data_IF_909479518052
#
_entry.id   IF_909479518052
#
_cell.length_a   1.000
_cell.length_b   1.000
_cell.length_c   1.000
_cell.angle_alpha   90.00
_cell.angle_beta   90.00
_cell.angle_gamma   90.00
#
_symmetry.space_group_name_H-M   'P 1'
#
loop_
_entity.id
_entity.type
_entity.pdbx_description
1 polymer ?
#
# COMPACT_ATOMS: atom_id res chain seq x y z
N UNK A 1 7.08 0.92 27.02
CA UNK A 1 6.72 1.90 25.84
C UNK A 1 5.30 1.37 25.46
N UNK A 2 3.65 1.48 25.60
CA UNK A 2 2.83 0.37 25.39
C UNK A 2 2.48 1.12 24.16
N UNK A 3 3.07 -0.15 22.71
CA UNK A 3 2.53 0.38 21.51
C UNK A 3 0.82 -0.08 21.27
N UNK A 4 0.25 0.39 20.88
CA UNK A 4 -0.99 -0.03 20.63
C UNK A 4 -1.14 -0.27 19.44
N UNK A 5 -2.13 -1.22 19.44
CA UNK A 5 -2.64 -1.76 17.81
C UNK A 5 -2.32 -0.97 16.66
N UNK A 6 -3.14 0.24 16.87
CA UNK A 6 -3.10 1.39 15.67
C UNK A 6 -1.77 2.26 15.45
N UNK A 7 -0.68 1.84 16.37
CA UNK A 7 0.56 2.53 16.38
C UNK A 7 1.61 1.26 15.65
N UNK A 8 1.24 0.03 16.03
CA UNK A 8 2.18 -1.28 15.59
C UNK A 8 1.57 -1.00 13.64
N UNK A 9 0.39 -0.98 13.52
CA UNK A 9 -0.51 -0.77 12.64
C UNK A 9 0.38 0.48 11.27
N UNK A 10 0.50 1.33 11.49
CA UNK A 10 0.88 2.79 10.96
C UNK A 10 2.29 2.66 10.80
N UNK A 11 2.89 1.73 11.58
CA UNK A 11 4.59 1.20 11.68
C UNK A 11 4.66 0.35 10.43
N UNK A 12 3.82 -0.61 10.01
CA UNK A 12 4.02 -1.70 9.42
C UNK A 12 3.40 -1.34 7.93
N UNK A 13 2.33 -0.37 7.98
CA UNK A 13 1.55 -0.64 6.84
C UNK A 13 2.60 -0.10 5.41
N UNK A 14 3.84 0.68 5.45
CA UNK A 14 4.44 0.36 4.19
C UNK A 14 5.52 -0.38 4.02
N UNK A 15 5.57 -1.69 4.72
CA UNK A 15 6.65 -2.73 4.35
C UNK A 15 5.71 -3.59 3.47
N UNK A 16 4.23 -3.49 3.00
CA UNK A 16 3.71 -4.46 2.30
C UNK A 16 4.07 -3.90 0.99
N UNK A 17 3.38 -2.91 0.97
CA UNK A 17 3.45 -1.70 -0.28
C UNK A 17 4.94 -1.53 -1.35
N UNK A 18 4.93 -1.27 -0.21
CA UNK A 18 6.56 -0.78 -1.09
C UNK A 18 7.80 -1.99 -1.17
N UNK A 19 7.54 -2.98 -0.42
CA UNK A 19 8.08 -4.27 0.04
C UNK A 19 8.24 -5.12 -1.76
N UNK A 20 6.47 -5.07 -1.98
CA UNK A 20 6.39 -6.40 -3.30
C UNK A 20 6.46 -5.26 -4.64
N UNK A 21 6.50 -3.55 -4.55
CA UNK A 21 7.12 -2.75 -5.51
C UNK A 21 8.32 -3.09 -5.41
N UNK A 22 9.23 -3.13 -4.40
CA UNK A 22 10.94 -2.94 -4.72
C UNK A 22 11.36 -4.49 -4.95
N UNK A 23 10.39 -5.35 -4.87
CA UNK A 23 10.62 -6.73 -4.68
C UNK A 23 10.11 -6.81 -6.35
N UNK A 24 9.18 -6.69 -6.90
CA UNK A 24 8.92 -7.08 -8.68
C UNK A 24 9.78 -6.23 -9.11
N UNK A 25 10.29 -5.50 -8.95
CA UNK A 25 11.67 -4.93 -10.04
C UNK A 25 12.52 -5.86 -10.22
N UNK A 26 13.07 -6.11 -9.30
CA UNK A 26 14.69 -7.27 -9.74
C UNK A 26 13.69 -7.99 -9.94
N UNK A 27 12.80 -8.72 -9.59
CA UNK A 27 12.43 -9.81 -10.32
C UNK A 27 11.75 -10.22 -11.34
N UNK A 28 11.27 -8.73 -12.21
CA UNK A 28 11.07 -8.64 -13.68
C UNK A 28 12.25 -8.37 -14.64
N UNK A 29 13.51 -7.86 -13.74
CA UNK A 29 14.81 -7.80 -14.47
C UNK A 29 15.44 -9.04 -14.58
N UNK A 30 15.23 -9.80 -13.30
CA UNK A 30 15.98 -10.93 -12.79
C UNK A 30 15.35 -12.39 -13.77
N UNK A 31 13.91 -11.83 -14.63
CA UNK A 31 13.04 -13.24 -15.39
C UNK A 31 13.46 -12.46 -16.95
N UNK A 32 13.60 -11.63 -17.35
CA UNK A 32 14.03 -11.27 -18.58
C UNK A 32 15.45 -11.24 -19.20
N UNK A 33 16.37 -10.77 -17.75
CA UNK A 33 17.57 -10.71 -18.24
C UNK A 33 17.92 -12.49 -17.71
N UNK A 34 17.31 -13.37 -17.35
CA UNK A 34 16.91 -14.91 -17.26
C UNK A 34 18.73 -15.14 -15.70
N UNK A 35 18.58 -13.85 -15.11
CA UNK A 35 19.67 -13.69 -13.87
C UNK A 35 19.13 -14.54 -12.99
N UNK A 36 19.12 -15.49 -12.24
CA UNK A 36 19.16 -16.58 -10.88
C UNK A 36 19.28 -15.76 -9.84
N UNK A 37 20.30 -15.02 -9.44
CA UNK A 37 20.50 -14.07 -8.59
C UNK A 37 19.04 -13.07 -8.04
N UNK A 38 18.51 -12.51 -8.96
CA UNK A 38 18.04 -11.50 -9.19
C UNK A 38 16.51 -11.85 -8.90
N UNK A 39 16.21 -13.05 -10.12
CA UNK A 39 14.70 -13.66 -9.55
C UNK A 39 14.50 -14.16 -8.10
N UNK A 40 15.86 -14.59 -7.45
CA UNK A 40 15.45 -15.45 -6.29
C UNK A 40 15.43 -14.40 -4.85
N UNK A 41 16.34 -13.33 -5.34
CA UNK A 41 16.02 -11.78 -4.42
C UNK A 41 14.62 -10.84 -4.39
N UNK A 42 14.16 -11.11 -6.10
CA UNK A 42 12.79 -10.53 -5.92
C UNK A 42 11.81 -11.50 -5.66
N UNK A 43 11.39 -12.61 -5.26
CA UNK A 43 11.12 -13.82 -4.85
C UNK A 43 10.82 -13.91 -3.40
N UNK A 44 12.29 -13.25 -2.47
CA UNK A 44 11.79 -13.46 -1.83
C UNK A 44 11.70 -12.04 -1.11
N UNK A 45 12.02 -10.82 -1.71
CA UNK A 45 11.33 -9.83 -1.31
C UNK A 45 9.90 -9.71 -1.24
N UNK A 46 9.51 -10.16 -2.33
CA UNK A 46 7.57 -10.10 -2.85
C UNK A 46 7.38 -11.34 -1.69
N UNK A 47 7.50 -12.21 -1.06
CA UNK A 47 7.30 -13.24 -0.11
C UNK A 47 7.13 -12.84 0.99
N UNK A 48 8.51 -12.11 1.77
CA UNK A 48 8.27 -11.05 3.15
C UNK A 48 7.46 -10.32 2.69
N UNK A 49 7.35 -9.40 1.79
CA UNK A 49 6.36 -8.55 2.22
C UNK A 49 4.89 -8.73 2.36
N UNK A 50 4.86 -9.82 0.96
CA UNK A 50 3.27 -10.62 1.13
C UNK A 50 2.59 -10.94 2.10
N UNK A 51 3.90 -11.45 2.85
CA UNK A 51 3.63 -12.30 4.35
C UNK A 51 3.41 -11.40 5.41
N UNK A 52 4.08 -10.15 5.33
CA UNK A 52 3.77 -9.08 6.20
C UNK A 52 2.76 -8.43 6.62
N UNK A 53 1.61 -8.78 5.20
CA UNK A 53 0.29 -8.45 5.84
C UNK A 53 -0.82 -9.08 6.73
N UNK A 54 -0.33 -10.01 6.77
CA UNK A 54 -0.95 -10.82 8.12
C UNK A 54 -0.41 -9.60 9.34
N UNK A 55 0.25 -9.25 9.67
CA UNK A 55 0.58 -8.73 10.81
C UNK A 55 -0.19 -7.39 10.56
N UNK A 56 -0.03 -6.38 9.49
CA UNK A 56 -0.78 -5.59 9.45
C UNK A 56 -2.18 -5.68 9.29
N UNK A 57 -2.82 -6.34 8.78
CA UNK A 57 -4.20 -7.05 8.68
C UNK A 57 -4.32 -6.75 10.64
N UNK A 58 -4.05 -7.70 11.20
CA UNK A 58 -4.76 -8.24 12.56
C UNK A 58 -4.35 -6.97 13.07
N UNK A 59 -3.07 -6.45 13.24
CA UNK A 59 -2.73 -4.97 14.33
C UNK A 59 -4.10 -3.73 13.51
N UNK A 60 -4.70 -3.62 12.51
CA UNK A 60 -5.16 -2.80 11.86
C UNK A 60 -6.82 -2.96 12.31
N UNK A 61 -7.29 -4.37 12.48
CA UNK A 61 -8.34 -5.29 12.92
C UNK A 61 -9.05 -4.70 14.43
N UNK A 62 -7.47 -5.21 15.44
CA UNK A 62 -7.96 -4.51 16.43
C UNK A 62 -8.06 -3.03 16.82
N UNK A 63 -7.24 -2.60 15.90
CA UNK A 63 -7.39 -1.22 15.82
C UNK A 63 -9.06 -0.38 16.01
N UNK A 64 -9.80 -1.31 14.80
CA UNK A 64 -10.76 -1.33 14.38
C UNK A 64 -11.79 -1.61 15.36
N UNK A 65 -11.59 -2.48 15.96
CA UNK A 65 -12.77 -3.05 17.00
C UNK A 65 -12.58 -2.32 18.43
N UNK A 66 -11.51 -2.05 18.36
CA UNK A 66 -11.59 -0.86 19.92
C UNK A 66 -12.05 0.24 19.19
N UNK A 67 -11.86 0.54 18.22
CA UNK A 67 -12.76 2.16 18.34
C UNK A 67 -14.24 1.88 17.74
N UNK A 68 -14.78 0.74 17.45
CA UNK A 68 -16.20 0.26 17.42
C UNK A 68 -17.02 0.40 18.67
N UNK A 69 -15.84 -0.14 19.82
CA UNK A 69 -16.14 -0.08 21.08
C UNK A 69 -15.50 1.63 21.38
N UNK A 70 -15.86 2.54 20.86
CA UNK A 70 -15.70 3.67 21.69
C UNK A 70 -14.30 3.94 22.19
N UNK A 71 -13.25 3.33 22.05
CA UNK A 71 -11.68 3.27 22.48
C UNK A 71 -10.61 3.63 21.49
N UNK A 72 -9.63 3.98 22.06
CA UNK A 72 -8.33 4.13 21.01
C UNK A 72 -8.31 5.42 20.33
N UNK A 73 -8.89 4.97 18.35
CA UNK A 73 -9.09 5.91 17.61
C UNK A 73 -10.52 6.65 17.47
N UNK A 74 -11.17 6.15 18.54
CA UNK A 74 -12.63 6.62 18.23
C UNK A 74 -12.84 7.92 18.72
N UNK A 75 -12.23 8.31 19.91
CA UNK A 75 -12.33 9.74 20.10
C UNK A 75 -11.73 10.97 19.57
N UNK A 76 -10.78 10.31 18.24
CA UNK A 76 -10.50 11.44 16.79
C UNK A 76 -11.17 11.51 15.94
N UNK A 77 -11.93 10.64 15.58
CA UNK A 77 -13.13 10.55 14.30
C UNK A 77 -14.60 11.38 14.52
N UNK A 78 -14.39 12.02 13.14
CA UNK A 78 -15.70 12.17 12.52
C UNK A 78 -16.08 11.86 11.94
N UNK A 79 -17.68 11.68 11.14
CA UNK A 79 -18.50 10.75 10.48
C UNK A 79 -17.89 10.42 9.75
N UNK A 80 -17.15 11.43 8.75
CA UNK A 80 -16.49 11.48 7.27
C UNK A 80 -15.53 10.36 7.16
N UNK A 81 -14.64 10.31 8.52
CA UNK A 81 -12.94 9.69 8.99
C UNK A 81 -13.90 8.17 9.34
N UNK A 82 -14.76 8.00 10.07
CA UNK A 82 -15.95 6.77 9.84
C UNK A 82 -15.91 5.98 9.10
N UNK A 83 -16.24 6.88 8.09
CA UNK A 83 -16.92 5.55 6.89
C UNK A 83 -15.51 5.48 6.02
N UNK A 84 -14.56 6.81 6.02
CA UNK A 84 -13.17 6.21 5.10
C UNK A 84 -12.89 5.17 6.25
N UNK A 85 -12.45 4.94 7.14
CA UNK A 85 -11.96 3.82 7.80
C UNK A 85 -12.86 2.73 7.66
N UNK A 86 -14.18 2.49 7.43
CA UNK A 86 -14.90 1.60 6.93
C UNK A 86 -14.65 1.22 5.46
N UNK A 87 -14.48 2.12 4.96
CA UNK A 87 -14.00 1.74 3.06
C UNK A 87 -12.55 0.92 3.46
N UNK A 88 -12.07 1.64 3.84
CA UNK A 88 -10.34 1.33 3.98
C UNK A 88 -9.82 -0.37 4.65
N UNK A 89 -10.67 -0.30 5.83
CA UNK A 89 -11.00 -2.13 6.41
C UNK A 89 -11.53 -2.64 5.50
N UNK A 90 -12.40 -2.59 4.51
CA UNK A 90 -12.88 -3.37 3.13
C UNK A 90 -12.10 -3.32 2.22
N UNK A 91 -11.44 -2.36 1.79
CA UNK A 91 -10.44 -2.43 0.74
C UNK A 91 -9.31 -3.11 1.18
N UNK A 92 -8.78 -3.37 2.45
CA UNK A 92 -7.63 -4.11 2.37
C UNK A 92 -8.16 -5.86 2.52
N UNK A 93 -9.41 -5.74 3.36
CA UNK A 93 -9.53 -7.06 3.10
C UNK A 93 -10.00 -8.05 1.84
N UNK A 94 -10.06 -7.04 1.21
CA UNK A 94 -10.48 -7.30 -0.71
C UNK A 94 -8.89 -7.95 -1.02
N UNK A 95 -8.16 -6.58 -1.24
CA UNK A 95 -6.98 -6.69 -1.97
C UNK A 95 -6.25 -7.56 -0.52
N UNK A 96 -5.79 -7.63 0.63
CA UNK A 96 -5.48 -8.80 1.16
C UNK A 96 -4.81 -10.32 0.32
N UNK A 97 -6.14 -10.34 -0.18
CA UNK A 97 -6.72 -11.62 -0.99
C UNK A 97 -5.22 -11.91 -2.20
N UNK A 98 -5.55 -11.00 -3.29
CA UNK A 98 -4.46 -11.40 -4.14
C UNK A 98 -3.02 -11.42 -4.15
N UNK A 99 -2.63 -10.11 -2.83
CA UNK A 99 -1.09 -10.54 -2.30
C UNK A 99 -0.81 -11.75 -1.72
N UNK A 100 -2.08 -12.44 -0.89
CA UNK A 100 -1.47 -13.97 -0.48
C UNK A 100 -1.74 -14.47 -1.16
N UNK A 101 -1.81 -14.62 -2.43
CA UNK A 101 -1.64 -15.53 -3.69
C UNK A 101 -0.39 -15.34 -4.10
N UNK A 102 -0.30 -13.50 -4.10
CA UNK A 102 1.29 -13.21 -4.82
C UNK A 102 2.17 -13.92 -3.63
N UNK A 103 2.35 -14.04 -2.26
CA UNK A 103 2.75 -14.09 -1.43
C UNK A 103 3.19 -15.93 -1.38
N UNK A 104 2.03 -16.78 -1.46
CA UNK A 104 1.91 -18.20 -2.09
C UNK A 104 2.88 -18.62 -3.62
N UNK A 105 2.81 -17.99 -4.66
CA UNK A 105 2.75 -17.89 -5.33
C UNK A 105 5.08 -18.15 -5.46
N UNK A 106 5.36 -16.87 -4.77
CA UNK A 106 6.07 -16.72 -4.87
C UNK A 106 6.98 -17.37 -3.69
N UNK A 107 6.32 -17.86 -2.78
CA UNK A 107 6.66 -18.95 -1.41
C UNK A 107 7.19 -20.44 -2.64
N UNK A 108 6.35 -20.61 -3.50
CA UNK A 108 6.25 -21.72 -3.92
C UNK A 108 7.78 -21.98 -4.80
N UNK A 109 7.81 -20.76 -5.89
CA UNK A 109 8.73 -20.54 -6.73
C UNK A 109 10.13 -20.51 -6.05
N UNK A 110 10.35 -20.36 -4.59
CA UNK A 110 11.22 -20.53 -3.87
C UNK A 110 11.52 -21.73 -3.83
N UNK A 111 10.89 -22.48 -3.25
CA UNK A 111 10.77 -23.89 -3.09
C UNK A 111 11.04 -25.04 -4.14
N UNK A 112 10.34 -24.53 -5.59
CA UNK A 112 10.97 -25.26 -6.90
C UNK A 112 12.34 -25.06 -6.98
N UNK A 113 13.24 -24.30 -6.54
CA UNK A 113 14.50 -23.78 -7.36
C UNK A 113 15.42 -24.94 -7.26
N UNK A 114 14.97 -26.26 -6.02
CA UNK A 114 15.96 -27.40 -6.03
C UNK A 114 15.89 -28.32 -6.82
N UNK A 115 14.47 -28.11 -7.72
CA UNK A 115 14.17 -29.35 -8.59
C UNK A 115 13.54 -29.56 -9.57
N UNK A 116 13.24 -28.89 -10.11
CA UNK A 116 12.27 -27.72 -11.21
C UNK A 116 12.81 -26.05 -11.67
N UNK A 117 14.03 -26.11 -11.83
CA UNK A 117 14.52 -24.54 -12.75
C UNK A 117 13.23 -24.17 -13.60
N UNK A 118 12.84 -25.37 -14.69
CA UNK A 118 11.90 -24.59 -15.73
C UNK A 118 10.81 -24.10 -14.90
N UNK A 119 9.92 -25.08 -14.24
CA UNK A 119 9.18 -24.71 -13.85
C UNK A 119 8.93 -23.51 -12.85
N UNK A 120 10.11 -23.25 -11.96
CA UNK A 120 10.29 -21.81 -11.30
C UNK A 120 9.69 -20.59 -11.80
N UNK A 121 10.67 -20.97 -13.07
CA UNK A 121 10.24 -19.63 -13.99
C UNK A 121 8.94 -19.23 -14.26
N UNK A 122 7.94 -20.45 -14.81
CA UNK A 122 6.75 -20.44 -15.30
C UNK A 122 5.75 -19.87 -13.65
N UNK A 123 6.20 -20.07 -12.75
CA UNK A 123 5.42 -19.40 -11.41
C UNK A 123 6.09 -18.22 -11.18
N UNK A 124 7.39 -17.98 -11.60
CA UNK A 124 7.48 -16.87 -10.98
C UNK A 124 6.95 -15.35 -11.88
N UNK A 125 6.46 -15.83 -13.02
CA UNK A 125 6.15 -14.85 -14.06
C UNK A 125 4.53 -15.05 -13.44
N UNK A 126 4.09 -15.93 -13.20
CA UNK A 126 2.75 -16.03 -12.24
C UNK A 126 2.76 -14.84 -11.01
N UNK A 127 3.99 -15.13 -10.29
CA UNK A 127 3.86 -14.60 -8.95
C UNK A 127 4.17 -12.68 -9.65
N UNK A 128 5.07 -12.54 -10.41
CA UNK A 128 5.20 -11.25 -10.98
C UNK A 128 3.27 -10.62 -11.56
N UNK A 129 2.84 -11.21 -11.99
CA UNK A 129 2.16 -10.89 -12.51
C UNK A 129 1.12 -10.81 -11.77
N UNK A 130 0.68 -11.02 -10.66
CA UNK A 130 -0.12 -11.41 -9.48
C UNK A 130 0.57 -9.96 -8.45
N UNK A 131 1.40 -9.57 -8.66
CA UNK A 131 1.68 -8.73 -7.48
C UNK A 131 2.28 -7.44 -8.91
N UNK A 132 2.12 -7.12 -9.67
CA UNK A 132 1.75 -6.36 -10.46
C UNK A 132 -0.26 -5.45 -10.34
N UNK A 133 -1.04 -6.63 -10.23
CA UNK A 133 -1.84 -6.92 -10.00
C UNK A 133 -2.50 -6.15 -9.08
N UNK A 134 -1.95 -6.23 -7.97
CA UNK A 134 -2.10 -5.90 -6.84
C UNK A 134 -1.52 -4.80 -6.32
N UNK A 135 -0.40 -4.18 -6.82
CA UNK A 135 0.00 -3.20 -6.56
C UNK A 135 -1.27 -1.90 -6.40
N UNK A 136 -1.98 -1.62 -7.84
CA UNK A 136 -3.47 -0.57 -7.72
C UNK A 136 -3.99 -0.90 -6.48
N UNK A 137 -4.36 -1.71 -6.33
CA UNK A 137 -5.12 -2.46 -5.00
C UNK A 137 -4.89 -1.76 -3.57
N UNK A 138 -3.54 -2.15 -3.85
CA UNK A 138 -2.59 -1.41 -2.19
C UNK A 138 -2.40 0.07 -2.06
N UNK A 139 -2.68 0.68 -3.47
CA UNK A 139 -2.08 2.08 -3.46
C UNK A 139 -3.75 2.66 -3.09
N UNK A 140 -4.67 2.29 -4.02
CA UNK A 140 -6.12 2.30 -3.15
C UNK A 140 -6.46 2.37 -1.47
N UNK A 141 -5.90 1.24 -1.13
CA UNK A 141 -6.00 0.87 0.61
C UNK A 141 -5.50 2.00 1.09
N UNK A 142 -3.78 2.80 0.54
CA UNK A 142 -3.02 3.17 1.37
C UNK A 142 -3.89 4.83 1.02
N UNK A 143 -4.22 5.11 0.19
CA UNK A 143 -4.62 6.36 -0.43
C UNK A 143 -6.17 6.54 0.91
N UNK A 144 -6.59 5.68 0.85
CA UNK A 144 -7.72 5.62 1.99
C UNK A 144 -7.20 5.68 3.11
N UNK A 145 -6.50 5.16 4.32
CA UNK A 145 -5.48 4.93 4.81
C UNK A 145 -5.20 6.58 5.19
N UNK A 146 -4.61 7.02 4.41
CA UNK A 146 -4.42 8.26 4.35
C UNK A 146 -5.85 9.58 4.87
N UNK A 147 -6.43 9.26 4.17
CA UNK A 147 -7.88 10.06 4.34
C UNK A 147 -8.50 10.28 5.42
N UNK A 148 -8.02 9.12 6.51
CA UNK A 148 -8.70 8.54 7.54
C UNK A 148 -8.79 9.92 8.75
N UNK A 149 -7.57 10.44 8.40
CA UNK A 149 -6.47 11.66 9.62
C UNK A 149 -6.37 12.88 8.46
N UNK A 150 -6.41 13.02 7.66
CA UNK A 150 -5.95 14.09 6.60
C UNK A 150 -7.08 14.45 5.53
N UNK A 151 -7.72 15.32 6.11
CA UNK A 151 -9.22 15.86 5.57
C UNK A 151 -9.25 16.44 4.77
N UNK A 152 -7.75 17.22 4.35
CA UNK A 152 -6.96 17.63 3.19
C UNK A 152 -6.85 17.13 1.48
N UNK A 153 -6.60 15.42 1.97
CA UNK A 153 -6.90 14.60 0.85
C UNK A 153 -8.28 14.05 0.33
N UNK A 154 -9.26 14.76 1.12
CA UNK A 154 -11.15 14.25 0.74
C UNK A 154 -11.37 15.31 -0.42
N UNK A 155 -10.78 16.91 -0.40
CA UNK A 155 -11.39 17.77 -1.13
C UNK A 155 -10.46 17.63 -2.53
N UNK A 156 -9.20 16.94 -2.58
CA UNK A 156 -8.50 17.20 -3.92
C UNK A 156 -9.29 16.17 -4.95
N UNK A 157 -10.05 14.85 -4.39
CA UNK A 157 -10.86 14.54 -5.28
C UNK A 157 -11.96 14.70 -5.81
N UNK A 158 -12.38 15.92 -5.12
CA UNK A 158 -13.85 16.50 -5.59
C UNK A 158 -13.71 18.04 -6.37
N UNK A 159 -12.52 17.89 -6.55
CA UNK A 159 -11.55 19.08 -7.57
C UNK A 159 -10.97 18.89 -8.45
N UNK A 160 -11.21 18.05 -9.06
CA UNK A 160 -10.83 17.50 -10.54
C UNK A 160 -11.13 18.58 -11.46
N UNK A 161 -10.72 19.97 -11.24
CA UNK A 161 -10.85 20.73 -12.28
C UNK A 161 -9.82 21.51 -11.91
N UNK A 162 -9.17 21.65 -12.61
CA UNK A 162 -7.61 22.79 -12.84
C UNK A 162 -7.71 23.76 -12.10
N UNK A 163 -7.45 24.11 -11.00
CA UNK A 163 -7.07 25.06 -10.56
C UNK A 163 -6.11 25.74 -11.18
N UNK A 164 -6.67 27.09 -11.69
CA UNK A 164 -5.90 27.39 -12.40
C UNK A 164 -5.43 28.96 -11.58
N UNK A 165 -3.92 28.53 -11.31
CA UNK A 165 -3.24 29.90 -10.14
C UNK A 165 -3.64 31.32 -11.32
N UNK A 166 -5.28 31.96 -10.84
CA UNK A 166 -5.12 33.05 -11.18
C UNK A 166 -3.96 34.16 -10.79
N UNK A 167 -2.91 34.34 -11.74
CA UNK A 167 -2.15 35.40 -11.47
C UNK A 167 -1.88 36.35 -10.90
N UNK A 168 -2.23 36.54 -9.96
CA UNK A 168 -2.80 38.17 -8.72
C UNK A 168 -1.82 39.06 -9.80
N UNK A 169 -1.95 39.65 -10.72
CA UNK A 169 -1.86 40.89 -11.75
C UNK A 169 -0.94 41.77 -10.23
N UNK A 170 0.32 42.40 -10.47
CA UNK A 170 1.05 43.27 -9.27
C UNK A 170 0.17 44.49 -9.38
N UNK A 171 -0.33 44.64 -8.07
CA UNK A 171 -1.24 46.23 -8.55
C UNK A 171 -0.27 47.37 -8.64
N UNK A 172 -0.29 47.90 -9.26
CA UNK A 172 0.17 48.96 -10.00
C UNK A 172 0.82 49.91 -9.21
N UNK A 173 1.90 50.50 -9.19
CA UNK A 173 2.82 51.29 -8.59
C UNK A 173 2.38 52.49 -8.23
N UNK A 174 1.16 53.15 -7.59
CA UNK A 174 0.88 54.18 -7.17
C UNK A 174 2.60 55.07 -6.67
N UNK A 175 2.49 55.91 -7.96
CA UNK A 175 3.61 56.89 -7.87
C UNK A 175 3.08 58.06 -6.76
N UNK A 176 3.92 58.30 -6.16
CA UNK A 176 3.41 59.20 -4.91
C UNK A 176 3.57 60.49 -5.82
N UNK A 177 3.04 61.76 -4.81
CA UNK A 177 2.98 62.93 -5.72
C UNK A 177 4.00 63.65 -4.87
N UNK A 178 4.78 65.06 -5.25
CA UNK A 178 5.92 65.15 -4.71
C UNK A 178 5.44 66.66 -4.14
#
# INVERSE_FOLDING_TARGET
>A
MDLSAAHVHVMLVHVPLLGLFFGAVPLLVGLIAKQRLMIETGLWMVALSGWSIAAVMSSGETAKELADQGMGIAAYLDEASWKILEEHYHAAERWAKPVYVTALLATVAIGMRWFWTRWQRRVAWWALAMALLSLPGMALVANNGGQIRHPEFREAEAGGGVVEVETMEPAGEERLPE
#
